data_IF_324527185272
#
_entry.id   IF_324527185272
#
_cell.length_a   1.000
_cell.length_b   1.000
_cell.length_c   1.000
_cell.angle_alpha   90.00
_cell.angle_beta   90.00
_cell.angle_gamma   90.00
#
_symmetry.space_group_name_H-M   'P 1'
#
loop_
_entity.id
_entity.type
_entity.pdbx_description
1 polymer ?
#
# COMPACT_ATOMS: atom_id res chain seq x y z
N UNK A 1 -4.19 -56.70 4.80
CA UNK A 1 -5.31 -55.58 4.12
C UNK A 1 -4.51 -54.50 5.27
N UNK A 2 -3.79 -54.03 4.89
CA UNK A 2 -2.81 -52.86 5.33
C UNK A 2 -2.67 -51.28 5.20
N UNK A 3 -2.63 -50.32 5.10
CA UNK A 3 -2.68 -49.03 4.50
C UNK A 3 -2.02 -48.37 3.42
N UNK A 4 -2.74 -47.71 2.56
CA UNK A 4 -1.82 -46.94 1.81
C UNK A 4 -1.44 -46.17 2.95
N UNK A 5 0.51 -45.79 2.18
CA UNK A 5 1.38 -44.13 2.77
C UNK A 5 1.33 -42.77 2.16
N UNK A 6 1.38 -41.98 3.04
CA UNK A 6 1.00 -40.55 2.35
C UNK A 6 1.65 -39.85 1.29
N UNK A 7 1.10 -39.49 0.50
CA UNK A 7 2.24 -38.80 -1.22
C UNK A 7 2.69 -37.54 -0.33
N UNK A 8 4.26 -37.89 -1.13
CA UNK A 8 4.95 -37.43 -1.03
C UNK A 8 5.08 -36.27 -2.06
N UNK A 9 4.50 -34.83 -2.35
CA UNK A 9 4.49 -34.16 -3.17
C UNK A 9 5.50 -33.26 -3.43
N UNK A 10 7.17 -33.87 -3.26
CA UNK A 10 8.05 -32.99 -3.93
C UNK A 10 7.89 -32.30 -5.10
N UNK A 11 7.52 -31.51 -5.49
CA UNK A 11 7.68 -29.96 -6.03
C UNK A 11 8.82 -29.55 -5.88
N UNK A 12 10.13 -29.73 -7.04
CA UNK A 12 11.11 -28.76 -6.81
C UNK A 12 10.14 -27.77 -8.12
N UNK A 13 10.31 -26.13 -7.58
CA UNK A 13 10.78 -25.51 -8.28
C UNK A 13 11.90 -24.96 -8.51
N UNK A 14 13.11 -25.01 -9.61
CA UNK A 14 14.13 -24.97 -9.62
C UNK A 14 13.60 -23.00 -10.44
N UNK A 15 14.29 -22.58 -9.40
CA UNK A 15 14.39 -21.02 -9.20
C UNK A 15 15.32 -20.85 -11.20
N UNK A 16 14.57 -20.51 -11.96
CA UNK A 16 15.01 -20.11 -12.98
C UNK A 16 14.93 -18.84 -12.50
N UNK A 17 16.54 -17.85 -13.06
CA UNK A 17 16.24 -16.83 -13.02
C UNK A 17 15.68 -15.72 -14.07
N UNK A 18 14.33 -15.76 -14.03
CA UNK A 18 13.55 -14.90 -14.56
C UNK A 18 14.12 -13.29 -13.69
N UNK A 19 14.68 -12.38 -14.82
CA UNK A 19 15.14 -10.74 -14.32
C UNK A 19 14.28 -10.46 -13.44
N UNK A 20 14.52 -10.40 -12.11
CA UNK A 20 13.87 -9.36 -11.18
C UNK A 20 13.63 -7.92 -11.25
N UNK A 21 13.04 -7.36 -12.10
CA UNK A 21 12.69 -5.91 -12.07
C UNK A 21 13.68 -5.76 -10.81
N UNK A 22 14.01 -5.37 -10.43
CA UNK A 22 14.44 -4.24 -9.48
C UNK A 22 13.33 -3.22 -9.33
N UNK A 23 13.20 -2.46 -8.41
CA UNK A 23 11.88 -1.43 -8.24
C UNK A 23 10.41 -2.19 -7.83
N UNK A 24 10.84 -1.32 -6.78
CA UNK A 24 9.34 -1.03 -5.72
C UNK A 24 8.45 -1.98 -5.28
N UNK A 25 6.98 -1.92 -4.36
CA UNK A 25 6.11 -2.22 -4.32
C UNK A 25 4.90 -2.43 -5.40
N UNK A 26 4.50 -3.52 -6.29
CA UNK A 26 4.01 -3.67 -7.20
C UNK A 26 2.55 -3.88 -6.63
N UNK A 27 1.86 -3.26 -8.14
CA UNK A 27 0.15 -3.53 -7.44
C UNK A 27 0.63 -5.28 -7.82
N UNK A 28 -0.44 -6.09 -6.99
CA UNK A 28 -0.45 -7.95 -6.85
C UNK A 28 -1.75 -7.82 -7.98
N UNK A 29 -2.05 -8.92 -8.72
CA UNK A 29 -3.48 -9.30 -9.62
C UNK A 29 -4.94 -9.08 -8.42
N UNK A 30 -5.13 -9.16 -7.62
CA UNK A 30 -5.98 -8.00 -6.69
C UNK A 30 -6.36 -7.13 -6.47
N UNK A 31 -5.26 -6.21 -6.57
CA UNK A 31 -5.79 -4.96 -7.06
C UNK A 31 -5.96 -4.41 -8.64
N UNK A 32 -5.10 -5.05 -9.60
CA UNK A 32 -5.58 -4.89 -11.02
C UNK A 32 -7.05 -5.50 -11.19
N UNK A 33 -7.56 -6.32 -10.51
CA UNK A 33 -9.01 -6.65 -10.49
C UNK A 33 -9.83 -5.96 -9.97
N UNK A 34 -9.62 -4.93 -9.15
CA UNK A 34 -10.30 -3.77 -8.84
C UNK A 34 -10.93 -2.99 -9.73
N UNK A 35 -11.97 -2.83 -9.94
CA UNK A 35 -12.69 -2.18 -11.22
C UNK A 35 -12.83 -0.58 -11.20
N UNK A 36 -12.91 -0.05 -9.46
CA UNK A 36 -13.01 1.82 -9.67
C UNK A 36 -11.59 1.99 -9.68
N UNK A 37 -11.12 2.28 -10.17
CA UNK A 37 -9.56 3.20 -10.26
C UNK A 37 -9.95 4.56 -10.59
N UNK A 38 -9.65 5.68 -10.14
CA UNK A 38 -9.66 7.11 -10.20
C UNK A 38 -8.14 7.90 -10.17
N UNK A 39 -8.35 8.55 -10.92
CA UNK A 39 -6.79 9.41 -11.20
C UNK A 39 -6.87 10.74 -9.99
N UNK A 40 -6.23 10.37 -9.40
CA UNK A 40 -6.04 12.21 -7.91
C UNK A 40 -5.31 13.20 -9.30
N UNK A 41 -6.15 14.29 -9.47
CA UNK A 41 -5.41 15.44 -10.14
C UNK A 41 -4.51 16.46 -8.89
N UNK A 42 -3.75 17.48 -9.25
CA UNK A 42 -3.36 18.39 -8.21
C UNK A 42 -4.92 19.45 -7.88
N UNK A 43 -5.09 19.68 -8.33
CA UNK A 43 -7.01 20.13 -8.26
C UNK A 43 -7.70 19.67 -7.26
N UNK A 44 -7.62 18.34 -7.25
CA UNK A 44 -8.58 17.41 -6.48
C UNK A 44 -8.83 18.01 -5.21
N UNK A 45 -10.10 18.12 -4.45
CA UNK A 45 -10.55 18.50 -3.32
C UNK A 45 -10.68 17.29 -2.89
N UNK A 46 -10.61 17.02 -1.76
CA UNK A 46 -10.47 16.08 -0.46
C UNK A 46 -11.73 15.71 0.12
N UNK A 47 -12.75 16.66 0.41
CA UNK A 47 -13.68 16.65 0.93
C UNK A 47 -14.45 16.21 -0.19
N UNK A 48 -14.88 16.57 -1.81
CA UNK A 48 -15.14 15.81 -2.75
C UNK A 48 -14.86 13.99 -3.24
N UNK A 49 -13.55 13.92 -3.39
CA UNK A 49 -13.34 12.58 -2.84
C UNK A 49 -13.35 12.04 -1.92
N UNK A 50 -13.48 12.37 -0.91
CA UNK A 50 -14.56 11.54 0.17
C UNK A 50 -16.22 10.89 -0.03
N UNK A 51 -16.63 11.76 -0.68
CA UNK A 51 -17.87 11.82 -0.99
C UNK A 51 -17.80 10.55 -2.46
N UNK A 52 -17.08 10.65 -3.23
CA UNK A 52 -16.55 9.77 -4.12
C UNK A 52 -16.60 8.70 -3.32
N UNK A 53 -15.69 8.46 -2.29
CA UNK A 53 -15.23 7.12 -1.66
C UNK A 53 -16.31 6.50 -1.07
N UNK A 54 -16.96 7.04 -0.36
CA UNK A 54 -18.90 6.98 0.10
C UNK A 54 -19.17 6.46 -0.82
N UNK A 55 -19.86 7.18 -2.03
CA UNK A 55 -20.81 6.46 -2.96
C UNK A 55 -19.98 4.97 -4.04
N UNK A 56 -18.78 5.08 -3.49
CA UNK A 56 -18.32 3.62 -4.44
C UNK A 56 -18.34 2.61 -2.85
N UNK A 57 -18.17 2.94 -2.07
CA UNK A 57 -17.85 1.86 -0.96
C UNK A 57 -19.41 1.71 0.00
N UNK A 58 -19.61 0.62 -0.81
CA UNK A 58 -21.44 0.59 -0.21
C UNK A 58 -21.34 -0.52 0.91
N UNK A 59 -20.44 -1.80 0.63
CA UNK A 59 -20.77 -3.14 0.77
C UNK A 59 -19.32 -3.39 1.58
N UNK A 60 -19.32 -3.73 2.36
CA UNK A 60 -17.81 -4.98 3.01
C UNK A 60 -17.29 -5.32 1.99
N UNK A 61 -15.98 -5.52 1.94
CA UNK A 61 -15.10 -6.04 0.69
C UNK A 61 -15.43 -4.98 -0.17
N UNK A 62 -15.97 -4.25 -0.51
CA UNK A 62 -16.01 -3.07 -1.82
C UNK A 62 -14.61 -2.55 -1.67
N UNK A 63 -14.08 -2.04 -2.84
CA UNK A 63 -12.94 -1.17 -3.01
C UNK A 63 -12.61 -0.64 -4.19
N UNK A 64 -11.93 0.98 -4.15
CA UNK A 64 -11.44 1.38 -5.59
C UNK A 64 -9.86 1.61 -4.85
N UNK A 65 -9.25 1.93 -5.80
CA UNK A 65 -7.85 2.94 -5.92
C UNK A 65 -8.00 4.28 -6.16
N UNK A 66 -7.41 4.91 -5.82
CA UNK A 66 -7.08 6.42 -5.74
C UNK A 66 -5.29 6.24 -6.51
N UNK A 67 -5.33 7.07 -7.57
CA UNK A 67 -4.04 6.86 -8.41
C UNK A 67 -3.09 8.52 -8.61
N UNK A 68 -2.67 8.50 -7.55
CA UNK A 68 -1.49 9.84 -7.33
C UNK A 68 0.06 10.08 -8.10
N UNK A 69 -0.11 11.12 -8.29
CA UNK A 69 1.52 11.26 -9.12
C UNK A 69 2.03 12.59 -7.89
N UNK A 70 3.31 11.90 -7.49
CA UNK A 70 3.83 13.36 -6.51
C UNK A 70 3.38 13.63 -5.22
N UNK A 71 3.54 14.36 -4.55
CA UNK A 71 3.22 14.62 -3.09
C UNK A 71 1.96 15.13 -2.99
N UNK A 72 1.24 15.86 -4.07
CA UNK A 72 0.29 16.71 -3.68
C UNK A 72 -0.76 15.81 -4.00
N UNK A 73 -1.39 15.14 -4.59
CA UNK A 73 -2.51 13.96 -5.33
C UNK A 73 -2.98 12.89 -4.36
N UNK A 74 -1.81 12.24 -3.56
CA UNK A 74 -1.05 10.92 -2.61
C UNK A 74 -1.57 12.19 -1.21
N UNK A 75 -1.04 13.38 -0.69
CA UNK A 75 -1.72 14.06 0.59
C UNK A 75 -3.29 14.24 0.16
N UNK A 76 -3.57 14.63 -0.77
CA UNK A 76 -5.61 14.61 -0.66
C UNK A 76 -6.06 13.12 -0.87
N UNK A 77 -5.50 12.14 -1.32
CA UNK A 77 -6.28 10.93 -1.44
C UNK A 77 -6.31 10.11 0.29
N UNK A 78 -5.45 10.74 0.95
CA UNK A 78 -5.12 10.20 2.31
C UNK A 78 -5.79 11.10 2.91
N UNK A 79 -6.38 12.31 2.63
CA UNK A 79 -6.76 13.25 3.55
C UNK A 79 -8.30 12.41 3.32
N UNK A 80 -8.88 12.47 1.97
CA UNK A 80 -10.62 12.20 1.48
C UNK A 80 -10.73 10.65 2.08
N UNK A 81 -9.87 9.65 2.29
CA UNK A 81 -9.77 8.31 2.96
C UNK A 81 -9.94 8.92 4.44
N UNK A 82 -9.29 9.73 4.81
CA UNK A 82 -9.55 10.10 6.67
C UNK A 82 -11.00 10.67 6.69
N UNK A 83 -11.35 11.34 5.97
CA UNK A 83 -12.64 12.40 6.21
C UNK A 83 -13.69 11.45 5.83
N UNK A 84 -13.63 10.13 4.68
CA UNK A 84 -14.67 8.99 4.57
C UNK A 84 -14.42 8.42 6.03
N UNK A 85 -13.42 7.58 6.38
CA UNK A 85 -13.49 6.81 7.44
C UNK A 85 -14.29 7.43 8.87
N UNK A 86 -13.75 8.38 8.92
CA UNK A 86 -14.94 9.40 9.95
C UNK A 86 -16.31 9.12 10.11
N UNK A 87 -16.68 8.80 8.44
CA UNK A 87 -18.37 8.61 8.39
C UNK A 87 -18.59 7.16 8.35
N UNK A 88 -18.23 6.51 7.66
CA UNK A 88 -18.08 5.06 8.15
C UNK A 88 -18.17 4.54 9.66
N UNK A 89 -17.50 5.19 10.97
CA UNK A 89 -17.38 4.74 11.81
C UNK A 89 -16.30 3.86 12.33
N UNK A 90 -16.61 2.95 13.49
CA UNK A 90 -15.67 2.16 14.16
C UNK A 90 -15.62 0.59 13.68
N UNK A 91 -17.33 0.71 13.54
CA UNK A 91 -17.34 -0.94 13.13
C UNK A 91 -17.23 -1.01 12.11
N UNK A 92 -16.75 -0.46 10.65
CA UNK A 92 -16.54 -0.64 9.77
C UNK A 92 -15.47 -0.12 8.95
N UNK A 93 -14.27 0.09 9.56
CA UNK A 93 -12.97 0.81 9.13
C UNK A 93 -12.71 0.33 7.59
N UNK A 94 -12.48 1.80 7.33
CA UNK A 94 -11.52 1.28 6.20
C UNK A 94 -10.37 1.19 6.26
N UNK A 95 -9.94 0.04 5.08
CA UNK A 95 -8.48 -0.55 5.55
C UNK A 95 -7.74 0.50 4.34
N UNK A 96 -6.55 1.03 3.91
CA UNK A 96 -5.69 1.88 3.40
C UNK A 96 -4.43 1.07 3.13
N UNK A 97 -4.01 0.69 1.77
CA UNK A 97 -3.19 0.12 1.67
C UNK A 97 -2.12 0.99 0.04
N UNK A 98 -0.69 1.00 0.65
CA UNK A 98 -0.22 1.81 -0.68
C UNK A 98 0.40 0.59 -1.58
N UNK A 99 0.32 0.67 -2.74
CA UNK A 99 1.05 0.08 -3.92
C UNK A 99 1.77 1.06 -4.64
N UNK A 100 2.82 0.50 -5.72
CA UNK A 100 2.98 1.34 -6.91
C UNK A 100 2.09 0.83 -8.24
N UNK A 101 2.49 1.14 -9.75
CA UNK A 101 1.42 0.86 -10.49
C UNK A 101 1.64 -0.58 -10.85
N UNK A 102 0.41 -0.96 -11.50
CA UNK A 102 0.80 -2.48 -12.65
C UNK A 102 2.05 -2.61 -13.38
N UNK A 103 2.65 -4.15 -12.93
CA UNK A 103 3.69 -4.50 -13.42
C UNK A 103 4.03 -3.87 -15.63
N UNK A 104 4.75 -3.73 -16.01
CA UNK A 104 4.68 -2.93 -17.08
C UNK A 104 4.53 -1.68 -17.46
N UNK A 105 4.28 -0.66 -16.80
CA UNK A 105 4.05 0.94 -16.50
C UNK A 105 5.28 1.43 -16.29
N UNK A 106 6.25 2.19 -16.98
CA UNK A 106 7.01 2.81 -16.92
C UNK A 106 7.04 3.85 -16.08
N UNK A 107 7.37 3.85 -14.84
CA UNK A 107 7.95 5.00 -14.25
C UNK A 107 8.88 5.39 -14.91
N UNK A 108 8.40 6.98 -15.56
CA UNK A 108 9.14 7.67 -15.45
C UNK A 108 10.21 8.39 -14.90
N UNK A 109 11.22 7.77 -14.86
CA UNK A 109 12.95 7.67 -14.20
C UNK A 109 13.13 8.97 -14.07
N UNK A 110 13.04 10.19 -14.78
CA UNK A 110 13.46 11.55 -15.77
C UNK A 110 12.62 12.27 -14.65
N UNK A 111 11.53 12.21 -13.94
CA UNK A 111 10.95 12.77 -13.37
C UNK A 111 10.74 12.29 -11.80
N UNK A 112 11.11 12.97 -10.60
CA UNK A 112 10.83 12.25 -9.30
C UNK A 112 9.58 11.88 -8.81
N UNK A 113 8.62 11.87 -10.25
CA UNK A 113 7.71 11.76 -9.54
C UNK A 113 6.76 10.23 -9.66
N UNK A 114 6.74 9.61 -8.38
CA UNK A 114 6.50 8.50 -8.48
C UNK A 114 4.88 8.13 -8.51
N UNK A 115 4.42 7.45 -9.61
CA UNK A 115 2.89 6.96 -9.05
C UNK A 115 2.51 6.13 -7.79
N UNK A 116 2.03 6.77 -7.17
CA UNK A 116 1.62 5.70 -6.00
C UNK A 116 -0.01 5.46 -6.08
N UNK A 117 -0.27 3.91 -5.90
CA UNK A 117 -2.05 4.06 -5.83
C UNK A 117 -2.26 3.49 -4.76
N UNK A 118 -3.55 4.04 -3.76
CA UNK A 118 -4.02 3.96 -2.98
C UNK A 118 -5.05 2.94 -3.24
N UNK A 119 -5.17 2.28 -1.93
CA UNK A 119 -5.93 0.76 -2.31
C UNK A 119 -7.12 1.54 -1.41
N UNK A 120 -7.93 1.63 -1.44
CA UNK A 120 -9.05 1.36 -0.12
C UNK A 120 -10.12 0.72 -0.44
N UNK A 121 -10.29 -0.31 1.04
CA UNK A 121 -11.27 -1.20 1.27
C UNK A 121 -12.19 -0.82 2.58
N UNK A 122 -13.59 -1.23 2.55
CA UNK A 122 -14.35 -0.88 3.00
C UNK A 122 -14.42 -2.60 3.72
N UNK A 123 -14.17 -2.52 5.32
CA UNK A 123 -12.96 -4.13 5.60
C UNK A 123 -15.18 -4.10 6.62
N UNK A 124 -14.80 -5.83 6.52
CA UNK A 124 -16.01 -6.47 7.36
C UNK A 124 -16.15 -6.26 9.12
N UNK A 125 -14.41 -6.57 9.15
CA UNK A 125 -14.95 -5.84 10.55
C UNK A 125 -12.97 -5.60 11.00
N UNK A 126 -12.76 -4.53 11.81
CA UNK A 126 -11.33 -4.62 12.29
C UNK A 126 -10.23 -5.42 12.31
N UNK A 127 -9.93 -5.95 11.08
CA UNK A 127 -8.78 -6.45 10.68
C UNK A 127 -7.85 -5.84 11.47
N UNK A 128 -7.49 -5.97 12.77
CA UNK A 128 -5.86 -6.11 13.19
C UNK A 128 -5.12 -6.80 12.47
N UNK A 129 -4.34 -6.75 12.09
CA UNK A 129 -3.66 -8.36 11.51
C UNK A 129 -2.51 -8.49 12.82
N UNK A 130 -2.50 -9.62 13.12
CA UNK A 130 -1.52 -10.05 14.16
C UNK A 130 -0.02 -9.92 13.63
N UNK A 131 0.23 -8.36 14.04
CA UNK A 131 1.76 -8.36 14.37
C UNK A 131 2.17 -9.06 15.09
N UNK A 132 3.79 -9.75 14.20
CA UNK A 132 4.97 -10.54 14.74
C UNK A 132 5.29 -9.48 15.98
N UNK A 133 5.03 -10.48 17.04
CA UNK A 133 5.74 -10.01 19.03
C UNK A 133 6.91 -9.03 18.68
N UNK A 134 7.91 -9.54 17.62
CA UNK A 134 8.85 -8.13 17.36
C UNK A 134 8.75 -7.43 15.72
N UNK A 135 8.23 -6.37 16.54
CA UNK A 135 8.59 -5.33 15.13
C UNK A 135 9.47 -4.32 15.75
N UNK A 136 10.05 -4.13 14.57
CA UNK A 136 10.86 -2.64 14.96
C UNK A 136 10.30 -1.26 14.36
N UNK A 137 9.61 -0.37 15.47
CA UNK A 137 9.04 1.06 15.27
C UNK A 137 10.25 1.94 14.42
N UNK A 138 9.81 2.53 13.51
CA UNK A 138 10.40 3.87 12.96
C UNK A 138 9.60 4.61 13.35
N UNK A 139 9.94 5.84 13.61
CA UNK A 139 9.03 7.13 13.76
C UNK A 139 9.46 8.00 12.59
N UNK A 140 8.36 8.12 12.20
CA UNK A 140 8.51 9.44 10.36
C UNK A 140 8.05 10.69 11.31
N UNK A 141 8.86 11.35 10.86
CA UNK A 141 8.30 13.18 11.53
C UNK A 141 8.29 13.58 9.95
N UNK A 142 7.97 14.97 9.80
CA UNK A 142 8.23 16.13 9.30
C UNK A 142 10.10 16.44 8.90
N UNK A 143 10.60 15.94 10.07
CA UNK A 143 12.40 15.86 9.92
C UNK A 143 12.97 15.15 9.02
N UNK A 144 11.97 13.58 8.83
CA UNK A 144 12.74 13.06 8.60
C UNK A 144 13.09 12.83 6.85
N UNK A 145 14.04 12.34 6.25
CA UNK A 145 14.45 12.09 4.93
C UNK A 145 13.85 11.16 4.12
N UNK A 146 13.18 11.09 3.13
CA UNK A 146 12.99 9.85 2.42
C UNK A 146 13.97 8.59 1.91
N UNK A 147 14.95 9.22 1.81
CA UNK A 147 16.23 8.48 1.68
C UNK A 147 16.75 7.83 2.36
N UNK A 148 17.00 8.34 3.99
CA UNK A 148 17.03 7.62 5.15
C UNK A 148 15.99 6.48 5.56
N UNK A 149 14.72 7.24 5.19
CA UNK A 149 13.69 6.39 5.66
C UNK A 149 13.75 4.89 4.41
N UNK A 150 13.99 5.24 3.89
CA UNK A 150 14.16 3.76 2.39
C UNK A 150 15.47 2.96 3.06
N UNK A 151 16.37 3.64 3.45
CA UNK A 151 17.66 2.88 3.67
C UNK A 151 16.99 1.99 4.84
N UNK A 152 16.55 2.92 5.63
CA UNK A 152 16.05 1.91 7.21
C UNK A 152 15.04 0.91 6.58
N UNK A 153 14.12 0.94 5.60
CA UNK A 153 13.30 -0.05 5.66
C UNK A 153 13.92 -1.17 4.51
N UNK A 154 14.95 -0.62 3.96
CA UNK A 154 15.55 -1.76 3.11
C UNK A 154 16.20 -2.55 4.05
N UNK A 155 17.11 -2.02 4.99
CA UNK A 155 17.93 -3.10 5.74
C UNK A 155 16.93 -3.69 6.99
N UNK A 156 15.86 -3.23 7.60
CA UNK A 156 15.12 -4.52 7.79
C UNK A 156 14.61 -5.66 6.88
N UNK A 157 14.11 -5.03 5.94
CA UNK A 157 13.64 -5.99 5.15
C UNK A 157 14.97 -6.97 4.12
N UNK A 158 15.66 -6.70 4.27
CA UNK A 158 17.45 -7.58 4.23
C UNK A 158 17.21 -8.68 5.37
N UNK A 159 17.32 -7.99 6.73
CA UNK A 159 17.13 -8.73 8.26
C UNK A 159 15.92 -9.73 8.40
N UNK A 160 14.96 -9.50 7.55
CA UNK A 160 13.89 -10.29 7.24
C UNK A 160 12.81 -9.74 8.55
N UNK A 161 12.88 -8.61 9.28
CA UNK A 161 12.43 -8.28 10.57
C UNK A 161 11.41 -6.95 9.64
N UNK A 162 10.22 -7.70 10.43
CA UNK A 162 8.79 -6.91 10.06
C UNK A 162 9.10 -5.09 10.66
N UNK A 163 8.78 -4.26 10.34
CA UNK A 163 8.88 -2.63 10.33
C UNK A 163 7.48 -2.09 10.46
N UNK A 164 7.25 -1.27 11.82
CA UNK A 164 6.05 -0.52 12.38
C UNK A 164 6.86 0.96 11.51
N UNK A 165 5.44 1.42 11.07
CA UNK A 165 5.95 2.93 10.76
C UNK A 165 5.08 4.09 11.46
N UNK A 166 5.41 4.86 12.52
CA UNK A 166 4.36 5.42 13.00
C UNK A 166 5.15 7.19 12.30
N UNK A 167 3.70 7.10 12.34
CA UNK A 167 3.93 9.22 11.97
C UNK A 167 2.31 9.77 12.18
N UNK A 168 2.52 10.84 12.27
CA UNK A 168 1.66 12.08 12.42
C UNK A 168 1.05 12.47 11.42
N UNK A 169 -0.08 12.36 10.70
CA UNK A 169 -0.20 13.52 9.87
C UNK A 169 0.16 12.98 8.47
N UNK A 170 -0.63 13.79 7.65
CA UNK A 170 -0.13 12.99 5.99
C UNK A 170 1.18 13.28 5.37
N UNK A 171 2.10 14.31 6.09
CA UNK A 171 3.41 14.46 5.43
C UNK A 171 3.99 13.43 5.85
N UNK A 172 3.71 12.78 7.16
CA UNK A 172 4.95 11.48 7.43
C UNK A 172 4.49 10.08 6.75
N UNK A 173 3.15 10.07 6.23
CA UNK A 173 2.10 9.09 5.52
C UNK A 173 2.51 9.25 3.91
N UNK A 174 2.95 10.52 3.32
CA UNK A 174 3.38 10.69 1.83
C UNK A 174 4.94 10.26 1.95
N UNK A 175 6.32 10.35 3.56
CA UNK A 175 7.52 10.43 3.08
C UNK A 175 7.38 8.83 2.96
N UNK A 176 6.63 8.05 4.35
CA UNK A 176 6.59 6.74 4.07
C UNK A 176 5.84 5.92 2.67
N UNK A 177 4.98 6.27 2.50
CA UNK A 177 4.88 5.62 0.99
C UNK A 177 5.68 5.88 -0.12
N UNK A 178 6.18 7.20 -0.69
CA UNK A 178 7.86 7.38 -1.31
C UNK A 178 8.86 6.52 -0.55
N UNK A 179 8.93 6.56 0.39
CA UNK A 179 10.25 6.13 0.74
C UNK A 179 10.15 4.64 0.81
N UNK A 180 8.74 3.59 0.68
CA UNK A 180 8.39 2.34 0.34
C UNK A 180 8.26 2.06 -1.42
N UNK A 181 8.43 3.31 -1.97
CA UNK A 181 8.85 3.38 -3.34
C UNK A 181 9.89 2.97 -3.87
N UNK A 182 11.24 3.68 -2.88
CA UNK A 182 12.32 3.71 -3.12
C UNK A 182 13.61 2.27 -2.26
N UNK A 183 12.71 1.68 -1.84
CA UNK A 183 13.48 0.69 -0.75
C UNK A 183 13.41 -0.65 -2.22
N UNK A 184 14.63 -1.82 -1.61
CA UNK A 184 14.70 -2.25 -3.04
C UNK A 184 15.40 -3.87 -2.13
#
# INVERSE_FOLDING_TARGET
>A
MLPRPPSLCRGFLTLSAVHRDMWGIRAGPEVLAIEDKFRVSKEADARELALLIQGVLIQPGDALVLQGMGAHPINCAVKAATIAAQRFGRATPLNVHFTGPAPGMIMNSQRRDYEIWLVIRLADAPLVPDLPEETRALIVSTATRVHALAGAITSSLKERTPVDLHGIGPVCVHKMAEAMTVTA
#
